data_IF_942677567263
#
_entry.id   IF_942677567263
#
_cell.length_a   1.000
_cell.length_b   1.000
_cell.length_c   1.000
_cell.angle_alpha   90.00
_cell.angle_beta   90.00
_cell.angle_gamma   90.00
#
_symmetry.space_group_name_H-M   'P 1'
#
loop_
_entity.id
_entity.type
_entity.pdbx_description
1 polymer ?
#
# COMPACT_ATOMS: atom_id res chain seq x y z
N UNK A 1 5.34 -70.96 40.56
CA UNK A 1 4.77 -71.79 39.99
C UNK A 1 3.34 -71.40 39.54
N UNK A 2 2.70 -71.01 38.30
CA UNK A 2 1.73 -70.40 37.41
C UNK A 2 0.90 -69.68 38.17
N UNK A 3 0.10 -68.44 37.59
CA UNK A 3 -0.36 -68.28 35.95
C UNK A 3 -0.83 -67.03 36.09
N UNK A 4 -0.89 -66.70 34.68
CA UNK A 4 -1.55 -65.63 33.98
C UNK A 4 -3.27 -64.73 34.55
N UNK A 5 -3.02 -63.91 34.31
CA UNK A 5 -3.62 -63.11 33.81
C UNK A 5 -4.00 -61.44 33.57
N UNK A 6 -4.10 -61.17 32.13
CA UNK A 6 -3.86 -60.45 30.88
C UNK A 6 -5.11 -59.51 30.95
N UNK A 7 -5.19 -58.15 30.93
CA UNK A 7 -6.24 -57.16 30.83
C UNK A 7 -5.95 -55.89 30.41
N UNK A 8 -5.82 -55.65 28.92
CA UNK A 8 -5.23 -54.45 28.50
C UNK A 8 -6.30 -53.07 28.76
N UNK A 9 -5.43 -52.11 28.75
CA UNK A 9 -5.56 -50.77 28.55
C UNK A 9 -6.94 -50.16 28.25
N UNK A 10 -7.30 -49.14 29.08
CA UNK A 10 -7.51 -47.75 28.18
C UNK A 10 -7.30 -46.37 29.39
N UNK A 11 -7.33 -45.21 28.64
CA UNK A 11 -7.21 -43.53 29.28
C UNK A 11 -5.81 -43.19 29.98
N UNK A 12 -5.20 -42.52 28.95
CA UNK A 12 -4.90 -41.31 28.90
C UNK A 12 -4.26 -41.06 27.22
N UNK A 13 -5.42 -40.98 26.49
CA UNK A 13 -5.18 -40.50 25.48
C UNK A 13 -5.78 -38.98 24.92
N UNK A 14 -6.47 -38.86 26.06
CA UNK A 14 -7.06 -37.34 25.56
C UNK A 14 -6.39 -36.06 26.36
N UNK A 15 -5.63 -35.94 26.49
CA UNK A 15 -4.62 -34.73 26.95
C UNK A 15 -3.81 -34.30 26.07
N UNK A 16 -3.44 -34.55 24.92
CA UNK A 16 -2.42 -34.51 24.15
C UNK A 16 -3.46 -33.73 22.80
N UNK A 17 -5.02 -34.04 22.60
CA UNK A 17 -5.08 -33.72 21.34
C UNK A 17 -5.58 -32.47 21.49
N UNK A 18 -5.75 -31.89 22.71
CA UNK A 18 -6.69 -31.02 22.85
C UNK A 18 -5.82 -29.27 22.49
N UNK A 19 -4.36 -29.41 22.59
CA UNK A 19 -3.82 -28.10 22.75
C UNK A 19 -3.39 -27.46 21.25
N UNK A 20 -3.98 -28.80 20.21
CA UNK A 20 -3.22 -28.48 18.52
C UNK A 20 -4.67 -27.87 17.99
N UNK A 21 -5.29 -28.22 18.28
CA UNK A 21 -7.17 -27.74 17.29
C UNK A 21 -7.12 -26.37 18.50
N UNK A 22 -6.58 -25.80 19.50
CA UNK A 22 -7.15 -24.24 20.01
C UNK A 22 -6.13 -23.51 19.46
N UNK A 23 -4.95 -24.15 18.75
CA UNK A 23 -4.41 -22.58 17.70
C UNK A 23 -4.81 -22.98 16.18
N UNK A 24 -5.00 -23.73 16.03
CA UNK A 24 -5.52 -23.71 14.47
C UNK A 24 -6.68 -22.65 14.32
N UNK A 25 -7.86 -22.25 15.43
CA UNK A 25 -8.65 -22.21 15.39
C UNK A 25 -8.26 -20.05 15.33
N UNK A 26 -7.47 -20.13 16.62
CA UNK A 26 -6.85 -18.92 16.56
C UNK A 26 -6.07 -18.63 16.03
N UNK A 27 -5.48 -18.96 15.21
CA UNK A 27 -4.38 -18.78 13.36
C UNK A 27 -5.49 -18.21 12.62
N UNK A 28 -6.59 -19.08 12.17
CA UNK A 28 -7.67 -18.64 11.77
C UNK A 28 -8.13 -17.30 11.78
N UNK A 29 -9.06 -16.78 12.98
CA UNK A 29 -9.55 -15.70 13.36
C UNK A 29 -8.61 -14.48 13.34
N UNK A 30 -7.71 -14.75 13.64
CA UNK A 30 -6.00 -13.86 13.88
C UNK A 30 -6.23 -13.35 11.89
N UNK A 31 -5.71 -14.25 11.42
CA UNK A 31 -5.68 -14.31 9.74
C UNK A 31 -6.98 -13.46 8.80
N UNK A 32 -8.07 -13.92 9.23
CA UNK A 32 -9.67 -13.17 8.84
C UNK A 32 -9.75 -11.81 9.18
N UNK A 33 -9.48 -11.32 10.54
CA UNK A 33 -9.38 -10.51 11.27
C UNK A 33 -8.42 -9.42 10.52
N UNK A 34 -6.87 -9.62 9.81
CA UNK A 34 -6.26 -9.41 10.03
C UNK A 34 -6.36 -8.63 8.31
N UNK A 35 -6.96 -9.61 7.30
CA UNK A 35 -7.44 -9.68 6.11
C UNK A 35 -9.00 -8.52 5.82
N UNK A 36 -9.39 -8.74 6.88
CA UNK A 36 -10.83 -7.80 6.91
C UNK A 36 -9.97 -6.29 7.18
N UNK A 37 -9.24 -6.15 8.05
CA UNK A 37 -8.56 -4.74 8.46
C UNK A 37 -8.03 -4.09 7.52
N UNK A 38 -6.84 -5.03 6.45
CA UNK A 38 -6.16 -4.76 5.39
C UNK A 38 -6.98 -3.98 4.49
N UNK A 39 -8.17 -5.01 4.16
CA UNK A 39 -9.21 -4.55 2.70
C UNK A 39 -10.03 -3.60 3.36
N UNK A 40 -10.14 -2.91 4.83
CA UNK A 40 -10.51 -1.90 5.12
C UNK A 40 -10.10 -0.80 4.66
N UNK A 41 -8.82 -0.60 5.15
CA UNK A 41 -7.68 -0.05 4.92
C UNK A 41 -7.07 0.60 3.24
N UNK A 42 -7.02 -0.52 3.23
CA UNK A 42 -6.80 -0.41 1.51
C UNK A 42 -8.45 0.76 0.98
N UNK A 43 -9.54 0.02 0.73
CA UNK A 43 -10.54 0.71 0.74
C UNK A 43 -10.91 2.20 1.01
N UNK A 44 -10.28 2.84 2.18
CA UNK A 44 -10.48 3.91 2.96
C UNK A 44 -8.82 4.50 2.11
N UNK A 45 -7.89 4.10 1.44
CA UNK A 45 -6.71 4.62 0.85
C UNK A 45 -7.17 4.86 -0.61
N UNK A 46 -7.73 4.17 -1.14
CA UNK A 46 -8.01 4.22 -2.40
C UNK A 46 -9.33 5.71 -2.50
N UNK A 47 -10.33 5.49 -1.65
CA UNK A 47 -10.99 6.23 -1.59
C UNK A 47 -10.64 7.68 -1.46
N UNK A 48 -9.50 7.81 -0.57
CA UNK A 48 -9.02 9.27 -0.65
C UNK A 48 -8.14 9.46 -1.83
N UNK A 49 -7.48 8.54 -2.21
CA UNK A 49 -6.33 8.96 -3.09
C UNK A 49 -7.67 9.59 -4.67
N UNK A 50 -8.71 8.72 -5.19
CA UNK A 50 -9.55 8.86 -6.00
C UNK A 50 -10.07 10.58 -5.71
N UNK A 51 -10.77 10.66 -4.54
CA UNK A 51 -11.18 11.90 -4.00
C UNK A 51 -10.19 12.45 -4.53
N UNK A 52 -9.30 12.81 -3.68
CA UNK A 52 -8.07 14.39 -4.04
C UNK A 52 -7.66 13.75 -5.82
N UNK A 53 -7.68 13.04 -6.49
CA UNK A 53 -7.37 13.12 -7.98
C UNK A 53 -8.44 13.86 -8.64
N UNK A 54 -9.49 13.42 -8.54
CA UNK A 54 -11.09 13.59 -9.00
C UNK A 54 -11.31 15.24 -8.64
N UNK A 55 -10.90 16.10 -7.55
CA UNK A 55 -11.35 16.98 -7.23
C UNK A 55 -10.09 17.89 -7.69
N UNK A 56 -8.75 17.59 -7.82
CA UNK A 56 -7.85 18.73 -8.98
C UNK A 56 -7.78 18.22 -9.92
N UNK A 57 -8.59 17.43 -11.24
CA UNK A 57 -8.36 17.01 -12.48
C UNK A 57 -9.55 16.50 -13.22
N UNK A 58 -10.13 17.94 -13.86
CA UNK A 58 -11.80 16.94 -14.11
C UNK A 58 -11.26 15.96 -15.32
N UNK A 59 -12.28 15.19 -15.75
CA UNK A 59 -12.35 13.52 -16.30
C UNK A 59 -11.24 12.87 -15.90
N UNK A 60 -10.89 13.13 -14.75
CA UNK A 60 -9.98 11.95 -14.28
C UNK A 60 -10.79 10.79 -13.59
N UNK A 61 -12.25 11.03 -13.71
CA UNK A 61 -12.96 9.57 -13.15
C UNK A 61 -13.28 8.80 -14.14
N UNK A 62 -12.94 9.64 -15.19
CA UNK A 62 -13.05 8.21 -16.27
C UNK A 62 -11.78 7.11 -16.18
N UNK A 63 -10.80 7.13 -15.72
CA UNK A 63 -9.47 6.69 -15.64
C UNK A 63 -8.81 6.34 -14.08
N UNK A 64 -9.39 7.39 -13.50
CA UNK A 64 -8.97 6.92 -12.06
C UNK A 64 -10.30 6.04 -11.35
N UNK A 65 -10.21 5.22 -11.36
CA UNK A 65 -11.29 4.56 -10.67
C UNK A 65 -11.11 3.52 -9.99
N UNK A 66 -11.89 2.98 -8.78
CA UNK A 66 -11.61 2.22 -7.73
C UNK A 66 -11.09 0.93 -7.76
N UNK A 67 -11.07 -0.05 -8.96
CA UNK A 67 -10.81 -1.30 -9.16
C UNK A 67 -9.24 -1.00 -9.61
N UNK A 68 -8.99 -0.09 -10.37
CA UNK A 68 -7.96 0.35 -11.06
C UNK A 68 -6.61 1.06 -9.87
N UNK A 69 -7.20 1.75 -9.14
CA UNK A 69 -6.28 2.28 -7.80
C UNK A 69 -6.27 0.73 -7.11
N UNK A 70 -6.97 -0.35 -6.89
CA UNK A 70 -6.66 -1.47 -5.67
C UNK A 70 -5.89 -1.89 -6.43
N UNK A 71 -6.18 -2.10 -7.71
CA UNK A 71 -5.01 -3.23 -8.50
C UNK A 71 -3.75 -2.03 -8.63
N UNK A 72 -3.38 -1.21 -9.11
CA UNK A 72 -2.55 -0.18 -8.30
C UNK A 72 -1.67 -0.93 -7.12
N UNK A 73 -2.33 -0.48 -6.29
CA UNK A 73 -1.80 -0.95 -4.87
C UNK A 73 -1.41 -1.78 -4.45
N UNK A 74 -2.30 -3.21 -4.78
CA UNK A 74 -2.02 -4.53 -5.09
C UNK A 74 -0.89 -4.85 -5.86
N UNK A 75 -0.66 -4.16 -6.86
CA UNK A 75 0.97 -4.18 -7.37
C UNK A 75 2.02 -3.90 -6.81
N UNK A 76 2.14 -3.07 -6.46
CA UNK A 76 2.96 -2.46 -5.45
C UNK A 76 2.96 -2.61 -4.24
N UNK A 77 1.91 -3.86 -3.22
CA UNK A 77 2.49 -4.50 -2.11
C UNK A 77 2.95 -5.80 -2.65
N UNK A 78 3.00 -6.36 -3.72
CA UNK A 78 3.44 -7.36 -4.04
C UNK A 78 4.63 -6.83 -4.41
N UNK A 79 4.93 -6.31 -5.74
CA UNK A 79 6.62 -5.86 -6.29
C UNK A 79 7.12 -5.59 -5.19
N UNK A 80 6.89 -4.40 -4.24
CA UNK A 80 8.09 -3.32 -3.89
C UNK A 80 7.58 -3.53 -2.27
N UNK A 81 6.54 -4.38 -1.97
CA UNK A 81 6.44 -4.72 -0.23
C UNK A 81 5.55 -3.62 0.38
N UNK A 82 5.08 -1.92 -0.47
CA UNK A 82 4.45 -1.56 -0.03
C UNK A 82 3.72 -1.32 1.31
N UNK A 83 3.77 -0.35 1.98
CA UNK A 83 3.39 -0.13 3.44
C UNK A 83 2.39 0.43 3.49
N UNK A 84 1.15 0.63 4.73
CA UNK A 84 0.23 1.31 4.60
C UNK A 84 0.65 2.91 5.39
N UNK A 85 1.43 2.87 6.04
CA UNK A 85 2.18 4.49 6.12
C UNK A 85 2.61 5.16 4.75
N UNK A 86 3.33 4.29 4.08
CA UNK A 86 3.54 4.87 2.93
C UNK A 86 2.87 5.55 2.21
N UNK A 87 1.73 4.52 1.65
CA UNK A 87 0.28 4.79 1.20
C UNK A 87 -0.39 6.64 2.43
N UNK A 88 -0.45 6.49 3.24
CA UNK A 88 -0.58 7.63 3.72
C UNK A 88 0.28 9.14 3.23
N UNK A 89 1.83 8.67 3.21
CA UNK A 89 2.78 9.31 2.82
C UNK A 89 2.90 10.12 1.50
N UNK A 90 1.78 9.24 0.93
CA UNK A 90 1.87 9.34 -0.64
C UNK A 90 0.63 10.48 -0.72
N UNK A 91 -0.39 10.01 -0.53
CA UNK A 91 -1.60 10.89 -0.28
C UNK A 91 -1.40 12.22 -0.18
N UNK A 92 -0.33 12.42 0.95
CA UNK A 92 0.05 13.57 1.56
C UNK A 92 0.63 14.62 0.74
N UNK A 93 1.76 13.64 -0.05
CA UNK A 93 2.60 14.37 -1.12
C UNK A 93 2.18 14.46 -2.16
N UNK A 94 1.05 13.99 -2.56
CA UNK A 94 0.40 14.10 -4.08
C UNK A 94 -0.75 15.42 -3.74
N UNK A 95 -1.52 15.67 -2.65
CA UNK A 95 -2.52 16.67 -2.13
C UNK A 95 -1.43 18.32 -2.02
N UNK A 96 -0.32 17.89 -1.50
CA UNK A 96 0.58 18.44 -1.68
C UNK A 96 1.22 19.36 -2.62
N UNK A 97 0.94 18.55 -3.60
CA UNK A 97 1.31 18.61 -4.76
C UNK A 97 0.71 19.69 -5.79
N UNK A 98 -0.93 19.16 -5.68
CA UNK A 98 -1.71 19.77 -5.77
C UNK A 98 -1.87 21.45 -5.84
N UNK A 99 -1.71 21.58 -4.26
CA UNK A 99 -1.99 22.67 -3.42
C UNK A 99 -0.80 23.51 -4.05
N UNK A 100 0.40 23.25 -4.17
CA UNK A 100 1.57 23.99 -4.57
C UNK A 100 1.88 24.56 -6.09
N UNK A 101 1.10 23.51 -6.79
CA UNK A 101 1.31 23.96 -8.34
C UNK A 101 -0.09 24.99 -8.44
N UNK A 102 -1.27 25.11 -8.02
CA UNK A 102 -1.86 26.09 -7.64
C UNK A 102 -1.86 27.21 -7.38
N UNK A 103 -0.85 27.45 -6.21
CA UNK A 103 -0.59 28.43 -5.74
C UNK A 103 0.32 29.22 -6.38
N UNK A 104 1.17 28.47 -7.15
CA UNK A 104 2.41 28.37 -8.15
C UNK A 104 1.61 29.37 -9.32
N UNK A 105 0.29 29.14 -9.36
CA UNK A 105 -0.26 29.59 -11.18
C UNK A 105 0.42 28.35 -11.98
N UNK A 106 0.78 27.14 -11.90
CA UNK A 106 1.28 26.38 -12.78
C UNK A 106 0.20 25.06 -12.93
N UNK A 107 -0.39 25.05 -13.82
CA UNK A 107 -1.22 24.13 -14.18
C UNK A 107 -0.59 22.20 -14.68
N UNK A 108 0.38 22.19 -14.33
CA UNK A 108 0.84 20.71 -14.91
C UNK A 108 0.12 19.48 -14.72
N UNK A 109 -0.47 18.92 -13.66
CA UNK A 109 -1.44 18.29 -13.28
C UNK A 109 -2.44 18.22 -14.11
N UNK A 110 -2.50 17.16 -14.91
CA UNK A 110 -3.49 16.43 -16.61
C UNK A 110 -4.21 15.35 -16.61
N UNK A 111 -5.21 15.12 -17.12
CA UNK A 111 -5.73 13.30 -17.11
C UNK A 111 -4.12 13.01 -18.18
N UNK A 112 -3.74 13.53 -18.89
CA UNK A 112 -2.51 12.44 -19.49
C UNK A 112 -1.26 11.95 -18.25
N UNK A 113 -1.27 12.83 -17.47
CA UNK A 113 0.33 12.63 -16.58
C UNK A 113 -0.29 12.42 -15.27
N UNK A 114 -0.97 12.54 -14.82
CA UNK A 114 -2.21 11.72 -13.76
C UNK A 114 -1.73 10.70 -12.84
N UNK A 115 -1.84 9.82 -14.21
CA UNK A 115 -0.87 8.20 -13.38
C UNK A 115 0.41 8.39 -13.04
N UNK A 116 1.29 9.38 -13.86
CA UNK A 116 2.32 8.97 -13.68
C UNK A 116 2.89 9.87 -12.20
N UNK A 117 2.27 10.99 -11.78
CA UNK A 117 2.39 11.84 -10.99
C UNK A 117 1.53 10.74 -9.55
N UNK A 118 0.50 9.95 -9.58
CA UNK A 118 0.23 8.89 -8.58
C UNK A 118 1.53 8.19 -8.35
N UNK A 119 2.14 7.20 -9.57
CA UNK A 119 3.34 6.82 -9.19
C UNK A 119 4.52 7.04 -8.80
N UNK A 120 4.89 8.16 -8.98
CA UNK A 120 5.99 9.20 -8.17
C UNK A 120 5.52 9.58 -6.83
N UNK A 121 4.42 10.11 -6.56
CA UNK A 121 4.17 9.92 -5.08
C UNK A 121 4.49 8.74 -3.99
N UNK A 122 4.22 8.03 -4.62
CA UNK A 122 4.35 6.34 -4.44
C UNK A 122 5.73 5.96 -3.92
N UNK A 123 6.30 6.88 -5.21
CA UNK A 123 7.74 6.40 -5.24
C UNK A 123 8.86 7.09 -4.18
N UNK A 124 7.93 8.30 -3.79
CA UNK A 124 8.65 9.26 -2.75
C UNK A 124 8.69 9.11 -1.58
N UNK A 125 7.04 8.46 -1.60
CA UNK A 125 6.70 8.19 -0.17
C UNK A 125 7.74 6.88 0.57
N UNK A 126 7.89 5.84 -0.26
CA UNK A 126 8.73 5.05 -0.06
C UNK A 126 10.22 5.40 0.29
N UNK A 127 10.84 6.17 -0.53
CA UNK A 127 12.29 6.68 -0.44
C UNK A 127 11.81 7.25 1.19
N UNK A 128 10.99 8.42 1.12
CA UNK A 128 11.19 9.11 2.71
C UNK A 128 11.37 8.00 3.93
N UNK A 129 10.29 6.79 3.85
CA UNK A 129 10.11 5.60 5.27
C UNK A 129 11.19 4.44 5.13
N UNK A 130 12.16 4.57 4.14
CA UNK A 130 12.89 3.51 4.07
C UNK A 130 14.23 3.82 4.22
N UNK A 131 15.50 3.11 5.07
CA UNK A 131 16.97 3.18 4.57
C UNK A 131 17.26 2.39 3.35
N UNK A 132 16.46 1.77 2.56
CA UNK A 132 16.54 0.87 1.76
C UNK A 132 15.56 0.58 0.19
N UNK A 133 15.74 0.76 -0.78
CA UNK A 133 14.38 0.97 -1.77
C UNK A 133 15.37 0.72 -2.80
N UNK A 134 14.48 -0.08 -4.02
CA UNK A 134 14.77 -0.01 -5.53
C UNK A 134 15.30 1.13 -5.90
N UNK A 135 15.56 1.37 -7.21
CA UNK A 135 16.30 2.32 -8.03
C UNK A 135 14.97 2.35 -8.59
N UNK A 136 14.76 4.07 -9.38
CA UNK A 136 13.54 4.42 -10.22
C UNK A 136 13.91 3.33 -11.76
N UNK A 137 14.52 2.64 -12.23
CA UNK A 137 14.46 1.38 -12.88
C UNK A 137 13.64 0.39 -12.96
N UNK A 138 13.54 0.11 -11.36
CA UNK A 138 12.51 -1.06 -10.99
C UNK A 138 11.34 -0.61 -11.22
N UNK A 139 11.04 0.55 -10.84
CA UNK A 139 9.34 0.82 -10.78
C UNK A 139 9.35 1.44 -12.41
N UNK A 140 10.46 1.95 -13.44
CA UNK A 140 9.65 2.08 -14.86
C UNK A 140 9.69 0.48 -15.63
N UNK A 141 10.27 -0.31 -15.16
CA UNK A 141 9.80 -1.51 -15.56
C UNK A 141 8.46 -2.15 -15.19
N UNK A 142 8.11 -1.82 -13.90
CA UNK A 142 7.05 -2.25 -13.34
C UNK A 142 5.74 -1.83 -13.84
N UNK A 143 5.71 -0.20 -14.06
CA UNK A 143 4.89 0.49 -14.21
C UNK A 143 4.77 0.53 -16.76
N UNK A 144 5.43 -0.38 -16.66
CA UNK A 144 6.24 0.17 -18.32
C UNK A 144 6.44 1.83 -18.68
N UNK A 145 6.90 2.18 -17.55
CA UNK A 145 6.96 4.07 -18.25
C UNK A 145 8.65 3.91 -18.73
N UNK A 146 8.94 4.71 -19.44
CA UNK A 146 10.35 5.02 -20.15
C UNK A 146 10.96 6.30 -18.13
N UNK A 147 12.06 5.32 -18.06
CA UNK A 147 12.93 5.81 -17.19
C UNK A 147 13.60 6.89 -17.09
N UNK A 148 13.92 7.76 -18.07
CA UNK A 148 14.02 9.05 -18.43
C UNK A 148 12.79 10.10 -18.10
N UNK A 149 11.31 9.69 -18.62
CA UNK A 149 10.09 10.31 -18.20
C UNK A 149 9.73 10.24 -16.65
N UNK A 150 10.10 8.83 -15.94
CA UNK A 150 10.15 8.67 -14.48
C UNK A 150 10.92 9.50 -13.79
N UNK A 151 11.95 9.45 -13.67
CA UNK A 151 13.50 10.75 -13.25
C UNK A 151 12.83 11.99 -13.79
N UNK A 152 12.47 12.57 -14.46
CA UNK A 152 12.51 13.88 -15.14
C UNK A 152 10.96 14.36 -13.94
N UNK A 153 9.99 13.22 -13.61
CA UNK A 153 8.39 13.47 -13.29
C UNK A 153 9.18 13.75 -11.67
N UNK A 154 9.80 12.70 -11.20
CA UNK A 154 10.57 12.92 -9.85
C UNK A 154 11.22 14.32 -9.17
N UNK A 155 11.98 14.56 -10.38
CA UNK A 155 12.63 15.66 -9.98
C UNK A 155 11.40 17.54 -10.03
N UNK A 156 10.72 16.86 -11.34
CA UNK A 156 9.46 18.22 -10.87
C UNK A 156 8.63 18.01 -10.34
N UNK A 157 8.44 16.85 -9.64
CA UNK A 157 7.40 17.25 -8.54
C UNK A 157 7.82 17.30 -7.66
N UNK A 158 9.52 17.20 -7.00
CA UNK A 158 10.07 17.59 -5.70
C UNK A 158 10.29 18.96 -5.79
N UNK A 159 10.57 19.96 -7.31
CA UNK A 159 10.67 21.28 -7.60
C UNK A 159 9.17 21.94 -6.96
N UNK A 160 8.31 21.28 -7.69
CA UNK A 160 6.77 22.25 -7.73
C UNK A 160 6.34 21.67 -6.17
N UNK A 161 6.75 20.85 -5.60
CA UNK A 161 6.50 20.65 -4.06
C UNK A 161 8.04 21.92 -2.75
N UNK A 162 8.69 22.67 -3.58
CA UNK A 162 9.81 23.29 -3.05
C UNK A 162 10.49 22.47 -1.79
N UNK A 163 10.93 20.64 -2.11
CA UNK A 163 11.06 19.72 -1.87
C UNK A 163 10.60 19.87 -0.06
N UNK A 164 9.65 20.40 0.30
CA UNK A 164 8.58 20.32 1.56
C UNK A 164 8.37 18.74 1.61
N UNK A 165 8.88 17.82 2.04
CA UNK A 165 8.89 16.45 2.30
C UNK A 165 8.54 16.27 3.45
N UNK A 166 8.72 16.80 4.95
CA UNK A 166 8.02 17.26 5.98
C UNK A 166 6.53 16.57 6.36
N UNK A 167 5.92 16.04 6.75
CA UNK A 167 4.98 15.31 7.25
C UNK A 167 5.10 16.31 8.54
N UNK A 168 4.18 18.05 8.47
CA UNK A 168 4.24 18.33 9.46
C UNK A 168 2.75 17.94 10.49
N UNK A 169 3.01 17.68 11.68
CA UNK A 169 1.48 17.33 12.17
C UNK A 169 0.65 18.58 11.63
N UNK A 170 -0.68 17.80 10.88
CA UNK A 170 -2.10 19.00 11.21
C UNK A 170 -2.54 18.56 12.49
N UNK A 171 -1.87 20.03 13.07
CA UNK A 171 -2.45 21.10 14.42
C UNK A 171 -3.87 21.41 14.38
#
# INVERSE_FOLDING_TARGET
>A
MTSSDCSAIQETSDLIQQSEFANISCIETKSTNIDYTNNQQLQIITQKLIAIVCDAVPGADEFITDTRIKLFLKQLQQKASLHFEECITAIVLLHRFIVKQSAKDIQILKVSNVGTLIIISFILAMKLNRDRIPNNRFFANIFGVPIANLNLSEISFLQIIDFELGLTEIY
#
